data_IF_357555970249
#
_entry.id   IF_357555970249
#
_cell.length_a   1.000
_cell.length_b   1.000
_cell.length_c   1.000
_cell.angle_alpha   90.00
_cell.angle_beta   90.00
_cell.angle_gamma   90.00
#
_symmetry.space_group_name_H-M   'P 1'
#
loop_
_entity.id
_entity.type
_entity.pdbx_description
1 polymer ?
#
# COMPACT_ATOMS: atom_id res chain seq x y z
N UNK A 1 -20.82 -14.45 10.99
CA UNK A 1 -19.16 -13.97 11.36
C UNK A 1 -19.07 -15.30 12.41
N UNK A 2 -18.28 -16.24 12.03
CA UNK A 2 -18.20 -17.22 13.30
C UNK A 2 -16.63 -16.82 13.99
N UNK A 3 -16.26 -16.60 15.41
CA UNK A 3 -15.42 -16.64 15.60
C UNK A 3 -14.71 -18.10 16.26
N UNK A 4 -13.79 -18.41 15.48
CA UNK A 4 -13.32 -20.01 15.72
C UNK A 4 -12.63 -20.05 17.29
N UNK A 5 -12.32 -18.79 17.83
CA UNK A 5 -11.59 -18.60 18.99
C UNK A 5 -11.98 -18.30 20.34
N UNK A 6 -13.12 -17.80 20.06
CA UNK A 6 -14.21 -17.15 21.31
C UNK A 6 -14.10 -18.01 22.59
N UNK A 7 -15.06 -19.32 22.43
CA UNK A 7 -15.08 -20.64 23.43
C UNK A 7 -13.71 -20.81 23.83
N UNK A 8 -12.76 -21.05 23.26
CA UNK A 8 -11.77 -21.48 23.71
C UNK A 8 -10.49 -20.03 24.32
N UNK A 9 -10.46 -19.20 23.65
CA UNK A 9 -9.77 -17.66 24.27
C UNK A 9 -10.87 -17.71 26.00
N UNK A 10 -11.82 -17.56 26.09
CA UNK A 10 -12.80 -17.43 27.10
C UNK A 10 -12.44 -18.95 27.87
N UNK A 11 -12.43 -19.78 27.61
CA UNK A 11 -12.02 -20.86 28.64
C UNK A 11 -10.48 -20.54 29.05
N UNK A 12 -9.32 -20.27 28.39
CA UNK A 12 -8.20 -20.07 29.05
C UNK A 12 -8.16 -18.71 29.68
N UNK A 13 -8.65 -17.75 29.41
CA UNK A 13 -8.68 -16.63 30.56
C UNK A 13 -9.25 -17.03 31.80
N UNK A 14 -10.76 -17.76 31.67
CA UNK A 14 -10.85 -18.31 33.16
C UNK A 14 -10.15 -19.22 33.96
N UNK A 15 -9.20 -20.30 33.17
CA UNK A 15 -8.76 -20.59 33.78
C UNK A 15 -7.54 -20.27 33.94
N UNK A 16 -6.36 -19.21 33.38
CA UNK A 16 -5.94 -18.25 34.13
C UNK A 16 -5.93 -17.79 35.30
N UNK A 17 -7.35 -17.57 35.80
CA UNK A 17 -7.59 -17.08 36.85
C UNK A 17 -8.27 -18.09 38.20
N UNK A 18 -8.08 -19.15 37.77
CA UNK A 18 -8.58 -20.34 38.70
C UNK A 18 -9.80 -20.27 38.89
N UNK A 19 -10.48 -20.03 37.57
CA UNK A 19 -12.24 -19.67 38.07
C UNK A 19 -13.52 -21.04 37.24
N UNK A 20 -14.19 -21.01 38.30
CA UNK A 20 -15.17 -22.16 37.83
C UNK A 20 -16.02 -21.60 36.46
N UNK A 21 -16.65 -22.34 35.68
CA UNK A 21 -17.83 -21.76 34.82
C UNK A 21 -19.26 -21.36 35.73
N UNK A 22 -19.31 -21.65 36.96
CA UNK A 22 -20.48 -20.93 38.07
C UNK A 22 -19.66 -19.73 38.40
N UNK A 23 -18.64 -19.66 39.01
CA UNK A 23 -18.40 -18.73 39.48
C UNK A 23 -17.78 -17.46 38.23
N UNK A 24 -17.33 -17.92 37.48
CA UNK A 24 -17.45 -16.60 36.38
C UNK A 24 -19.08 -16.46 35.67
N UNK A 25 -20.30 -16.98 35.83
CA UNK A 25 -21.20 -16.66 35.63
C UNK A 25 -22.25 -15.93 37.21
N UNK A 26 -21.42 -16.09 38.12
CA UNK A 26 -21.84 -15.72 39.15
C UNK A 26 -21.43 -14.12 38.88
N UNK A 27 -20.43 -13.69 38.68
CA UNK A 27 -19.81 -12.38 38.48
C UNK A 27 -20.04 -11.80 37.16
N UNK A 28 -20.69 -11.95 35.92
CA UNK A 28 -21.50 -11.57 35.35
C UNK A 28 -23.35 -11.81 35.10
N UNK A 29 -23.35 -12.04 36.08
CA UNK A 29 -25.11 -12.13 36.98
C UNK A 29 -25.86 -13.31 35.65
N UNK A 30 -25.27 -14.13 34.99
CA UNK A 30 -26.05 -15.27 33.87
C UNK A 30 -25.63 -16.65 35.03
N UNK A 31 -26.49 -17.14 33.95
CA UNK A 31 -26.22 -19.28 33.82
C UNK A 31 -24.66 -19.55 33.73
N UNK A 32 -24.73 -20.44 34.71
CA UNK A 32 -23.08 -21.66 34.44
C UNK A 32 -23.45 -22.17 33.22
N UNK A 33 -24.76 -22.16 32.56
CA UNK A 33 -24.94 -23.28 31.69
C UNK A 33 -24.50 -22.06 30.15
N UNK A 34 -24.22 -20.59 30.05
CA UNK A 34 -24.76 -19.85 29.44
C UNK A 34 -23.09 -19.84 29.05
N UNK A 35 -21.93 -19.92 29.99
CA UNK A 35 -21.08 -19.80 30.08
C UNK A 35 -20.28 -20.86 29.57
N UNK A 36 -20.71 -21.97 30.01
CA UNK A 36 -20.26 -23.61 29.44
C UNK A 36 -20.81 -23.82 27.21
N UNK A 37 -21.96 -23.35 27.31
CA UNK A 37 -22.08 -22.95 25.89
C UNK A 37 -21.32 -22.44 25.00
N UNK A 38 -20.57 -21.31 25.52
CA UNK A 38 -19.74 -20.07 25.03
C UNK A 38 -18.38 -20.87 24.54
N UNK A 39 -18.25 -21.40 26.12
CA UNK A 39 -16.76 -21.90 25.86
C UNK A 39 -16.43 -23.15 24.80
N UNK A 40 -17.87 -24.15 24.34
CA UNK A 40 -17.91 -24.93 23.72
C UNK A 40 -18.48 -24.31 22.15
N UNK A 41 -18.45 -23.29 21.94
CA UNK A 41 -18.42 -22.70 20.86
C UNK A 41 -20.23 -22.93 20.24
N UNK A 42 -20.96 -23.28 21.26
CA UNK A 42 -22.43 -23.83 20.88
C UNK A 42 -23.44 -22.51 20.87
N UNK A 43 -23.32 -21.34 21.60
CA UNK A 43 -23.66 -20.08 20.96
C UNK A 43 -22.47 -19.21 21.62
N UNK A 44 -22.82 -17.80 21.19
CA UNK A 44 -21.83 -16.30 21.74
C UNK A 44 -22.64 -15.65 22.93
N UNK A 45 -21.29 -14.97 23.82
CA UNK A 45 -22.65 -13.88 24.20
C UNK A 45 -23.37 -13.06 23.14
N UNK A 46 -24.54 -12.25 24.06
CA UNK A 46 -24.23 -10.73 24.21
C UNK A 46 -23.62 -9.97 23.40
N UNK A 47 -24.02 -9.35 22.38
CA UNK A 47 -22.44 -8.05 22.10
C UNK A 47 -22.62 -7.24 23.72
N UNK A 48 -23.41 -6.87 24.26
CA UNK A 48 -23.46 -6.32 25.58
C UNK A 48 -22.82 -6.59 26.86
N UNK A 49 -22.38 -7.72 26.39
CA UNK A 49 -21.93 -8.38 27.79
C UNK A 49 -20.10 -8.60 27.28
N UNK A 50 -19.73 -8.45 25.64
CA UNK A 50 -18.27 -8.37 25.51
C UNK A 50 -17.79 -7.28 26.45
N UNK A 51 -18.22 -6.07 26.75
CA UNK A 51 -17.35 -4.86 27.43
C UNK A 51 -16.65 -5.11 29.10
N UNK A 52 -18.18 -6.11 29.77
CA UNK A 52 -18.22 -6.80 30.91
C UNK A 52 -17.04 -7.76 31.14
N UNK A 53 -16.86 -8.96 29.97
CA UNK A 53 -15.94 -9.39 29.71
C UNK A 53 -14.80 -9.18 29.96
N UNK A 54 -14.55 -8.13 28.79
CA UNK A 54 -13.14 -7.52 28.42
C UNK A 54 -12.64 -6.87 29.91
N UNK A 55 -13.39 -5.85 30.60
CA UNK A 55 -13.22 -5.21 32.05
C UNK A 55 -12.68 -6.66 33.04
N UNK A 56 -13.60 -7.49 32.95
CA UNK A 56 -13.12 -8.74 34.02
C UNK A 56 -11.99 -9.29 33.80
N UNK A 57 -11.29 -9.86 32.69
CA UNK A 57 -10.24 -10.35 32.44
C UNK A 57 -9.61 -9.75 32.07
N UNK A 58 -9.51 -8.11 31.87
CA UNK A 58 -8.34 -7.14 31.40
C UNK A 58 -8.06 -7.31 30.25
N UNK A 59 -8.55 -7.96 29.17
CA UNK A 59 -8.67 -8.31 27.91
C UNK A 59 -9.01 -7.07 27.19
N UNK A 60 -8.35 -6.99 25.37
CA UNK A 60 -9.59 -6.30 24.80
C UNK A 60 -10.55 -7.16 24.48
N UNK A 61 -11.82 -6.86 24.02
CA UNK A 61 -12.29 -7.39 22.93
C UNK A 61 -12.10 -7.94 21.82
N UNK A 62 -11.00 -7.72 21.07
CA UNK A 62 -10.36 -8.27 20.17
C UNK A 62 -10.06 -9.46 20.85
N UNK A 63 -9.04 -9.52 21.97
CA UNK A 63 -8.82 -11.13 22.28
C UNK A 63 -9.44 -11.71 22.86
N UNK A 64 -10.54 -11.22 23.74
CA UNK A 64 -11.56 -12.53 23.48
C UNK A 64 -12.44 -12.86 22.42
N UNK A 65 -12.27 -12.59 21.35
CA UNK A 65 -12.98 -12.74 20.02
C UNK A 65 -11.84 -13.60 19.19
N UNK A 66 -10.85 -13.47 19.65
CA UNK A 66 -9.66 -14.45 19.29
C UNK A 66 -9.57 -13.67 18.02
N UNK A 67 -9.36 -12.56 17.78
CA UNK A 67 -9.06 -11.58 16.76
C UNK A 67 -7.75 -11.18 16.63
N UNK A 68 -6.63 -12.15 15.88
CA UNK A 68 -5.09 -12.07 15.66
C UNK A 68 -4.82 -10.91 15.01
N UNK A 69 -4.74 -9.62 15.26
CA UNK A 69 -4.12 -8.51 14.70
C UNK A 69 -2.69 -8.95 13.91
N UNK A 70 -1.89 -9.77 14.65
CA UNK A 70 -0.51 -9.82 13.51
C UNK A 70 -0.76 -10.86 12.69
N UNK A 71 -2.09 -11.83 12.60
CA UNK A 71 -2.78 -12.78 11.80
C UNK A 71 -2.95 -11.86 10.46
N UNK A 72 -3.90 -11.18 11.13
CA UNK A 72 -4.65 -10.53 10.50
C UNK A 72 -3.53 -9.71 9.25
N UNK A 73 -2.67 -9.20 9.62
CA UNK A 73 -1.85 -8.14 8.97
C UNK A 73 -0.82 -9.56 8.35
N UNK A 74 -0.50 -10.28 8.52
CA UNK A 74 -0.26 -11.55 7.41
C UNK A 74 -0.90 -11.61 6.60
N UNK A 75 -2.45 -12.17 6.80
CA UNK A 75 -2.99 -11.70 5.53
C UNK A 75 -3.22 -11.44 5.08
N UNK A 76 -3.73 -10.11 5.35
CA UNK A 76 -3.25 -8.74 4.42
C UNK A 76 -2.30 -9.22 3.41
N UNK A 77 -1.25 -9.04 3.98
CA UNK A 77 0.40 -9.09 3.20
C UNK A 77 0.45 -10.30 2.28
N UNK A 78 -0.04 -11.24 2.60
CA UNK A 78 -0.23 -12.58 1.31
C UNK A 78 -1.37 -12.25 0.49
N UNK A 79 -2.45 -11.83 0.59
CA UNK A 79 -3.81 -11.42 -0.46
C UNK A 79 -2.75 -10.45 -0.94
N UNK A 80 -2.39 -9.13 -0.54
CA UNK A 80 -1.26 -7.94 -1.64
C UNK A 80 -0.19 -8.89 -2.17
N UNK A 81 0.71 -10.00 -1.74
CA UNK A 81 1.89 -10.46 -2.53
C UNK A 81 1.11 -11.67 -3.54
N UNK A 82 -0.10 -12.21 -3.81
CA UNK A 82 -0.84 -12.66 -4.81
C UNK A 82 -1.05 -12.01 -5.72
N UNK A 83 -2.21 -10.91 -5.24
CA UNK A 83 -2.36 -9.89 -5.98
C UNK A 83 -1.27 -9.45 -6.86
N UNK A 84 -0.21 -8.63 -5.81
CA UNK A 84 0.97 -8.46 -6.79
C UNK A 84 2.05 -9.53 -7.85
N UNK A 85 1.84 -10.58 -7.95
CA UNK A 85 1.94 -11.78 -8.40
C UNK A 85 1.60 -11.92 -9.94
N UNK A 86 -0.07 -11.86 -9.83
CA UNK A 86 -0.94 -11.93 -11.01
C UNK A 86 -0.58 -10.56 -11.95
N UNK A 87 -0.74 -9.44 -11.03
CA UNK A 87 -0.49 -7.88 -11.76
C UNK A 87 0.97 -8.04 -12.65
N UNK A 88 1.83 -8.61 -12.09
CA UNK A 88 3.35 -8.80 -12.77
C UNK A 88 3.18 -9.83 -13.83
N UNK A 89 2.57 -10.67 -14.19
CA UNK A 89 2.17 -11.83 -14.70
C UNK A 89 1.31 -11.17 -15.51
N UNK A 90 0.62 -10.31 -15.17
CA UNK A 90 -0.15 -9.35 -16.29
C UNK A 90 -1.62 -9.98 -16.74
N UNK A 91 -2.39 -10.40 -15.59
CA UNK A 91 -2.83 -11.50 -15.25
C UNK A 91 -4.25 -10.27 -14.20
N UNK A 92 -4.54 -8.86 -15.27
CA UNK A 92 -5.20 -7.86 -14.72
C UNK A 92 -6.62 -8.15 -13.80
N UNK A 93 -7.37 -8.81 -14.87
CA UNK A 93 -9.03 -9.07 -14.66
C UNK A 93 -9.12 -10.24 -13.24
N UNK A 94 -8.09 -11.13 -13.48
CA UNK A 94 -8.32 -12.00 -12.33
C UNK A 94 -7.64 -11.58 -11.32
N UNK A 95 -6.59 -10.64 -11.14
CA UNK A 95 -6.03 -9.66 -9.83
C UNK A 95 -7.21 -8.95 -9.20
N UNK A 96 -8.07 -8.69 -10.32
CA UNK A 96 -9.54 -7.37 -10.15
C UNK A 96 -10.65 -7.99 -9.56
N UNK A 97 -11.24 -9.21 -10.13
CA UNK A 97 -11.83 -10.42 -9.52
C UNK A 97 -11.44 -10.86 -7.42
N UNK A 98 -10.32 -11.01 -7.86
CA UNK A 98 -9.72 -11.58 -6.38
C UNK A 98 -9.85 -10.52 -5.46
N UNK A 99 -9.00 -9.27 -5.89
CA UNK A 99 -9.22 -8.03 -5.18
C UNK A 99 -10.43 -7.57 -4.67
N UNK A 100 -11.32 -7.62 -5.43
CA UNK A 100 -12.97 -7.59 -5.04
C UNK A 100 -13.75 -8.59 -3.78
N UNK A 101 -12.96 -9.83 -3.92
CA UNK A 101 -13.28 -10.40 -2.90
C UNK A 101 -12.96 -10.05 -2.07
N UNK A 102 -11.65 -9.86 -1.93
CA UNK A 102 -10.65 -9.72 -0.55
C UNK A 102 -11.36 -8.52 0.09
N UNK A 103 -11.61 -7.51 -0.48
CA UNK A 103 -11.95 -6.22 -0.27
C UNK A 103 -13.69 -6.52 0.39
N UNK A 104 -14.04 -7.81 0.22
CA UNK A 104 -15.70 -7.55 1.37
C UNK A 104 -15.37 -8.00 2.63
N UNK A 105 -14.05 -8.83 2.58
CA UNK A 105 -13.73 -9.28 4.01
C UNK A 105 -12.77 -8.70 4.88
N UNK A 106 -11.90 -7.36 3.80
CA UNK A 106 -10.76 -6.01 4.71
C UNK A 106 -11.15 -5.00 3.64
N UNK A 107 -12.92 -4.60 4.22
CA UNK A 107 -13.57 -3.50 3.67
C UNK A 107 -12.54 -2.34 4.08
N UNK A 108 -12.13 -1.54 2.91
CA UNK A 108 -11.41 -0.17 3.82
C UNK A 108 -9.94 -0.41 3.52
N UNK A 109 -9.19 -1.49 3.15
CA UNK A 109 -7.93 -1.75 3.42
C UNK A 109 -7.46 -1.02 2.20
N UNK A 110 -6.33 0.09 2.33
CA UNK A 110 -5.54 0.65 1.69
C UNK A 110 -4.78 -0.16 0.96
N UNK A 111 -4.06 -0.66 1.16
CA UNK A 111 -3.08 -1.48 0.33
C UNK A 111 -3.96 -2.66 -0.75
N UNK A 112 -4.74 -2.76 -0.49
CA UNK A 112 -5.65 -4.19 -1.31
C UNK A 112 -6.48 -3.00 -2.19
N UNK A 113 -7.07 -1.92 -1.57
CA UNK A 113 -7.90 -0.59 -2.53
C UNK A 113 -6.46 -0.28 -4.03
N UNK A 114 -5.15 -0.28 -3.37
CA UNK A 114 -4.16 0.59 -4.05
C UNK A 114 -4.13 -0.36 -4.96
N UNK A 115 -3.99 -1.77 -5.16
CA UNK A 115 -3.72 -2.77 -5.99
C UNK A 115 -4.75 -2.90 -6.97
N UNK A 116 -5.87 -3.00 -6.43
CA UNK A 116 -7.22 -2.59 -7.15
C UNK A 116 -7.25 -1.56 -8.40
N UNK A 117 -6.90 -0.39 -7.67
CA UNK A 117 -7.02 0.57 -8.70
C UNK A 117 -5.59 0.17 -9.94
N UNK A 118 -4.49 -0.60 -9.44
CA UNK A 118 -3.73 -0.36 -10.49
C UNK A 118 -3.50 -1.30 -11.41
N UNK A 119 -4.27 -2.97 -10.53
CA UNK A 119 -4.67 -3.95 -11.61
C UNK A 119 -5.98 -3.30 -12.95
N UNK A 120 -7.22 -2.53 -11.87
CA UNK A 120 -8.19 -1.78 -12.82
C UNK A 120 -7.43 -0.87 -14.31
N UNK A 121 -6.21 -0.55 -13.94
CA UNK A 121 -5.83 0.59 -15.36
C UNK A 121 -4.98 -0.56 -16.14
N UNK A 122 -4.75 -1.71 -16.08
CA UNK A 122 -4.02 -2.99 -16.00
C UNK A 122 -5.41 -3.45 -17.45
N UNK A 123 -7.07 -3.02 -16.94
CA UNK A 123 -7.65 -3.50 -18.33
C UNK A 123 -8.74 -2.78 -18.58
N UNK A 124 -7.97 -1.15 -18.92
CA UNK A 124 -8.29 0.06 -19.26
C UNK A 124 -8.58 0.47 -21.08
N UNK A 125 -8.01 -0.94 -21.61
CA UNK A 125 -8.20 -1.56 -23.13
C UNK A 125 -9.46 -2.22 -23.31
N UNK A 126 -9.53 -3.25 -22.71
CA UNK A 126 -11.23 -3.86 -22.23
C UNK A 126 -12.14 -3.16 -21.39
N UNK A 127 -12.09 -2.63 -20.79
CA UNK A 127 -12.97 -1.85 -19.75
C UNK A 127 -12.60 -0.10 -19.76
N UNK A 128 -12.65 0.54 -20.71
CA UNK A 128 -12.37 1.96 -20.19
C UNK A 128 -13.27 2.71 -18.93
N UNK A 129 -14.21 2.16 -18.95
CA UNK A 129 -15.08 2.33 -17.50
C UNK A 129 -13.88 2.40 -15.83
N UNK A 130 -13.09 1.79 -15.82
CA UNK A 130 -12.04 0.95 -14.80
C UNK A 130 -11.00 1.93 -14.74
N UNK A 131 -11.22 3.00 -15.72
CA UNK A 131 -9.86 4.27 -15.30
C UNK A 131 -11.01 4.74 -14.25
N UNK A 132 -12.13 5.33 -14.14
CA UNK A 132 -12.78 6.16 -13.12
C UNK A 132 -12.77 5.67 -12.12
N UNK A 133 -13.50 4.05 -11.84
CA UNK A 133 -13.20 3.34 -10.63
C UNK A 133 -11.58 3.51 -10.07
N UNK A 134 -10.63 3.10 -10.99
CA UNK A 134 -9.16 3.29 -10.15
C UNK A 134 -8.88 5.14 -9.88
N UNK A 135 -8.96 6.11 -10.45
CA UNK A 135 -9.43 7.14 -9.85
C UNK A 135 -9.64 7.60 -8.80
N UNK A 136 -11.25 7.12 -8.16
CA UNK A 136 -11.77 7.54 -7.44
C UNK A 136 -11.05 6.63 -5.86
N UNK A 137 -10.98 5.38 -6.17
CA UNK A 137 -9.60 4.53 -4.97
C UNK A 137 -8.68 5.73 -4.90
N UNK A 138 -8.06 6.04 -5.80
CA UNK A 138 -6.76 6.45 -5.30
C UNK A 138 -6.93 7.85 -4.99
N UNK A 139 -8.62 8.67 -4.77
CA UNK A 139 -8.68 9.77 -4.37
C UNK A 139 -9.01 8.82 -2.78
N UNK A 140 -9.85 8.25 -2.71
CA UNK A 140 -10.27 7.53 -1.38
C UNK A 140 -9.05 7.41 -0.90
N UNK A 141 -7.52 6.61 -1.14
CA UNK A 141 -6.62 6.27 -0.38
C UNK A 141 -5.61 7.62 0.03
N UNK A 142 -5.67 8.69 -1.13
CA UNK A 142 -5.49 9.78 -0.18
C UNK A 142 -6.22 10.89 0.82
N UNK A 143 -7.61 10.94 0.73
CA UNK A 143 -8.13 10.89 2.06
C UNK A 143 -8.44 10.20 3.27
N UNK A 144 -8.70 9.00 3.05
CA UNK A 144 -8.09 8.24 3.99
C UNK A 144 -7.49 6.99 4.77
N UNK A 145 -6.33 7.03 4.11
CA UNK A 145 -5.02 6.07 4.23
C UNK A 145 -3.50 7.37 5.41
N UNK A 146 -3.45 6.49 6.75
CA UNK A 146 -2.99 6.84 7.48
C UNK A 146 -1.07 6.60 6.94
N UNK A 147 -1.19 6.02 5.47
CA UNK A 147 0.02 5.72 5.15
C UNK A 147 1.00 7.02 4.22
N UNK A 148 1.30 7.24 4.61
CA UNK A 148 1.93 8.63 4.05
C UNK A 148 3.02 8.33 2.49
N UNK A 149 3.55 7.09 2.45
CA UNK A 149 4.13 6.32 1.39
C UNK A 149 2.72 6.02 0.63
N UNK A 150 2.30 5.17 0.58
CA UNK A 150 1.17 4.77 0.14
C UNK A 150 0.29 6.07 -0.75
N UNK A 151 -0.03 7.43 0.68
CA UNK A 151 -0.67 8.21 -0.20
C UNK A 151 0.20 8.99 -1.17
N UNK A 152 1.44 9.13 -1.11
CA UNK A 152 2.32 9.94 -2.15
C UNK A 152 2.54 8.99 -3.67
N UNK A 153 2.17 7.49 -3.28
CA UNK A 153 1.97 6.56 -4.94
C UNK A 153 0.76 6.70 -5.24
N UNK A 154 -0.03 7.20 -4.40
CA UNK A 154 -1.71 7.23 -5.21
C UNK A 154 -1.88 8.47 -5.67
N UNK A 155 -1.28 9.86 -5.43
CA UNK A 155 -0.70 11.09 -5.72
C UNK A 155 -0.19 11.40 -7.19
N UNK A 156 1.20 10.06 -7.14
CA UNK A 156 1.62 9.87 -8.33
C UNK A 156 1.38 9.13 -9.51
N UNK A 157 0.42 8.28 -9.07
CA UNK A 157 -0.45 7.35 -10.03
C UNK A 157 -1.65 8.33 -10.73
N UNK A 158 -2.62 9.07 -9.64
CA UNK A 158 -3.56 10.32 -10.16
C UNK A 158 -2.96 10.65 -11.40
N UNK A 159 -1.61 11.23 -11.57
CA UNK A 159 -0.97 12.20 -12.46
C UNK A 159 -1.23 11.60 -13.66
N UNK A 160 -0.64 10.15 -13.83
CA UNK A 160 -0.92 9.51 -15.12
C UNK A 160 -1.62 9.33 -15.45
N UNK A 161 -3.04 9.14 -14.80
CA UNK A 161 -4.33 8.26 -14.60
C UNK A 161 -5.30 9.89 -15.26
N UNK A 162 -5.04 10.80 -14.57
CA UNK A 162 -5.78 12.07 -15.11
C UNK A 162 -4.85 12.65 -16.62
N UNK A 163 -3.62 12.15 -16.84
CA UNK A 163 -3.01 12.45 -17.55
C UNK A 163 -3.68 11.21 -19.25
N UNK A 164 -3.91 10.14 -18.80
CA UNK A 164 -4.28 9.26 -19.56
C UNK A 164 -6.18 9.61 -19.90
N UNK A 165 -6.68 10.33 -19.33
CA UNK A 165 -7.75 10.80 -19.46
C UNK A 165 -8.09 11.77 -20.14
N UNK A 166 -6.97 13.08 -20.49
CA UNK A 166 -7.06 14.40 -20.78
C UNK A 166 -7.45 15.12 -20.12
N UNK A 167 -7.30 15.13 -18.57
CA UNK A 167 -7.44 16.13 -17.71
C UNK A 167 -6.09 16.53 -17.14
N UNK A 168 -5.33 17.20 -18.01
CA UNK A 168 -4.50 17.86 -17.65
C UNK A 168 -4.46 18.90 -16.55
N UNK A 169 -4.61 19.47 -16.39
CA UNK A 169 -5.28 20.74 -15.25
C UNK A 169 -5.23 20.04 -13.67
N UNK A 170 -5.62 18.60 -13.72
CA UNK A 170 -5.97 17.74 -12.82
C UNK A 170 -4.22 16.82 -12.22
N UNK A 171 -3.79 16.42 -13.80
CA UNK A 171 -2.78 16.24 -13.73
C UNK A 171 -1.21 16.79 -13.20
N UNK A 172 -1.59 18.16 -13.29
CA UNK A 172 -0.61 19.14 -13.04
C UNK A 172 -1.05 19.09 -11.64
N UNK A 173 -1.92 19.64 -11.33
CA UNK A 173 -2.49 20.15 -9.51
C UNK A 173 -1.69 19.06 -8.58
N UNK A 174 -1.85 17.68 -9.22
CA UNK A 174 -1.25 16.35 -8.38
C UNK A 174 0.34 16.69 -7.95
N UNK A 175 0.54 16.97 -9.52
CA UNK A 175 2.21 16.93 -10.18
C UNK A 175 2.83 18.13 -8.29
N UNK A 176 2.23 19.25 -8.53
CA UNK A 176 2.61 20.16 -8.12
C UNK A 176 2.94 19.95 -6.33
N UNK A 177 1.65 18.97 -5.71
CA UNK A 177 1.99 18.96 -4.20
C UNK A 177 2.99 17.57 -4.51
N UNK A 178 3.81 17.05 -5.31
CA UNK A 178 4.63 15.76 -4.45
C UNK A 178 5.52 16.75 -4.17
N UNK A 179 6.56 16.31 -3.63
CA UNK A 179 8.32 16.89 -3.10
C UNK A 179 9.18 17.19 -4.18
N UNK A 180 9.35 18.19 -4.47
CA UNK A 180 10.50 18.94 -5.16
C UNK A 180 11.63 17.60 -4.95
N UNK A 181 12.66 17.63 -5.96
CA UNK A 181 14.11 16.93 -6.21
C UNK A 181 15.06 17.06 -4.77
N UNK A 182 14.79 18.65 -4.41
CA UNK A 182 16.02 19.02 -3.11
C UNK A 182 15.34 18.43 -2.38
N UNK A 183 14.40 18.16 -1.90
CA UNK A 183 13.55 17.76 -0.78
C UNK A 183 13.44 16.12 -0.41
N UNK A 184 13.69 15.61 -1.53
CA UNK A 184 13.73 13.83 -1.92
C UNK A 184 14.50 13.36 -0.69
N UNK A 185 14.68 11.81 -0.53
CA UNK A 185 15.12 11.27 0.15
C UNK A 185 16.44 11.04 0.01
N UNK A 186 16.88 10.57 -1.36
CA UNK A 186 17.32 10.37 -1.96
C UNK A 186 18.93 10.91 -1.95
N UNK A 187 18.53 12.54 -2.60
CA UNK A 187 19.05 13.53 -3.16
C UNK A 187 19.59 13.88 -1.08
N UNK A 188 18.50 13.84 -0.20
CA UNK A 188 19.08 14.67 1.14
C UNK A 188 20.47 13.38 1.58
N UNK A 189 19.89 12.37 2.02
CA UNK A 189 20.86 11.00 2.65
C UNK A 189 22.15 11.01 1.81
N UNK A 190 22.59 11.49 0.47
CA UNK A 190 23.45 11.43 -0.09
C UNK A 190 24.87 13.02 0.38
N UNK A 191 24.14 13.50 1.40
CA UNK A 191 24.53 14.81 1.10
C UNK A 191 24.53 15.26 3.02
N UNK A 192 24.13 14.45 3.56
CA UNK A 192 23.29 14.41 5.02
C UNK A 192 24.63 14.30 5.44
N UNK A 193 26.12 13.57 5.53
CA UNK A 193 26.55 13.50 6.38
C UNK A 193 26.24 11.72 7.24
N UNK A 194 25.15 11.53 7.02
CA UNK A 194 24.32 10.17 8.04
C UNK A 194 24.88 8.94 7.70
N UNK A 195 25.67 8.48 5.89
CA UNK A 195 26.41 7.37 5.76
C UNK A 195 27.82 7.91 5.67
N UNK A 196 28.81 6.78 5.84
CA UNK A 196 30.21 7.04 5.68
C UNK A 196 31.03 5.55 5.02
N UNK A 197 31.77 5.92 4.60
CA UNK A 197 33.08 4.91 4.44
C UNK A 197 32.48 3.99 3.24
N UNK A 198 32.24 2.99 3.78
CA UNK A 198 31.46 1.77 2.53
C UNK A 198 29.72 1.67 2.31
N UNK A 199 29.57 2.29 3.20
CA UNK A 199 27.86 2.53 2.82
C UNK A 199 27.37 3.53 2.28
N UNK A 200 28.31 5.04 2.30
CA UNK A 200 27.98 5.74 1.46
C UNK A 200 28.25 5.67 0.33
N UNK A 201 29.13 4.89 0.30
CA UNK A 201 30.22 4.34 -1.51
C UNK A 201 28.90 3.79 -1.82
N UNK A 202 28.30 2.90 -1.40
CA UNK A 202 27.09 2.00 -2.16
C UNK A 202 26.35 2.68 -2.50
N UNK A 203 26.07 3.60 -1.48
CA UNK A 203 24.17 4.39 -1.52
C UNK A 203 24.72 5.59 -2.79
N UNK A 204 25.80 6.02 -2.80
CA UNK A 204 25.96 7.23 -3.84
C UNK A 204 26.10 6.25 -5.42
N UNK A 205 26.23 5.16 -5.53
CA UNK A 205 26.49 4.16 -6.68
C UNK A 205 25.08 4.09 -7.34
N UNK A 206 23.98 3.86 -6.18
CA UNK A 206 23.00 3.58 -6.44
C UNK A 206 22.14 4.95 -7.22
N UNK A 207 22.05 5.83 -6.42
CA UNK A 207 21.90 7.41 -6.32
C UNK A 207 22.35 7.43 -7.71
N UNK A 208 23.83 7.85 -8.19
CA UNK A 208 24.14 7.53 -9.78
C UNK A 208 23.19 7.23 -10.56
N UNK A 209 22.65 5.73 -10.41
CA UNK A 209 22.15 5.21 -11.66
C UNK A 209 20.88 5.67 -11.36
N UNK A 210 19.94 5.98 -10.36
CA UNK A 210 18.57 6.58 -10.61
C UNK A 210 18.73 7.97 -10.88
N UNK A 211 19.47 8.58 -10.58
CA UNK A 211 19.30 9.89 -11.62
C UNK A 211 20.12 9.80 -12.56
N UNK A 212 20.80 9.31 -13.16
CA UNK A 212 21.47 9.27 -14.91
C UNK A 212 20.43 8.24 -15.53
N UNK A 213 19.26 7.70 -14.99
CA UNK A 213 18.48 6.84 -15.78
C UNK A 213 17.16 8.18 -15.91
N UNK A 214 16.89 9.19 -14.62
CA UNK A 214 16.25 10.23 -14.74
C UNK A 214 16.41 11.51 -15.97
N UNK A 215 17.91 11.92 -15.91
CA UNK A 215 18.42 12.30 -16.97
C UNK A 215 18.42 11.69 -18.21
N UNK A 216 18.99 10.47 -18.64
CA UNK A 216 18.85 9.86 -19.85
C UNK A 216 17.32 10.31 -20.70
N UNK A 217 16.26 9.99 -19.91
CA UNK A 217 15.02 10.04 -20.05
C UNK A 217 14.63 11.63 -20.47
N UNK A 218 15.48 12.42 -19.62
CA UNK A 218 14.94 13.67 -19.67
C UNK A 218 15.82 14.07 -21.33
N UNK A 219 16.97 13.74 -21.77
CA UNK A 219 18.04 13.92 -23.06
C UNK A 219 17.22 13.30 -24.20
N UNK A 220 17.33 11.47 -23.72
CA UNK A 220 16.14 11.07 -24.87
C UNK A 220 15.33 12.05 -25.66
N UNK A 221 14.24 12.81 -24.92
CA UNK A 221 13.55 13.74 -25.16
C UNK A 221 14.21 14.90 -26.49
N UNK A 222 15.11 15.31 -25.98
CA UNK A 222 16.30 16.62 -27.18
C UNK A 222 16.45 15.89 -27.82
N UNK A 223 16.28 14.22 -28.23
CA UNK A 223 17.31 14.18 -29.32
C UNK A 223 16.25 13.59 -30.51
N UNK A 224 14.88 14.20 -30.39
CA UNK A 224 13.46 14.29 -31.84
C UNK A 224 13.83 15.57 -32.49
N UNK A 225 14.07 15.76 -34.06
CA UNK A 225 14.22 16.82 -34.38
C UNK A 225 13.32 17.90 -34.60
N UNK A 226 13.00 19.13 -33.66
CA UNK A 226 12.56 20.13 -34.19
C UNK A 226 11.30 20.46 -32.65
N UNK A 227 12.11 19.89 -31.42
CA UNK A 227 11.98 20.11 -30.52
C UNK A 227 11.33 21.56 -29.61
N UNK A 228 12.74 21.90 -29.96
CA UNK A 228 13.44 23.32 -29.40
C UNK A 228 13.42 24.51 -30.40
N UNK A 229 12.59 25.51 -30.62
CA UNK A 229 13.16 26.54 -31.47
C UNK A 229 14.37 26.82 -31.24
N UNK A 230 15.19 27.33 -32.75
CA UNK A 230 16.25 27.35 -32.79
C UNK A 230 16.85 28.97 -31.54
N UNK A 231 16.31 29.93 -31.39
CA UNK A 231 16.36 30.86 -30.19
C UNK A 231 16.41 30.13 -29.06
N UNK A 232 15.85 29.01 -28.73
CA UNK A 232 14.91 28.46 -27.46
C UNK A 232 16.66 26.89 -26.68
N UNK A 233 17.13 26.75 -28.01
CA UNK A 233 17.69 26.01 -28.17
C UNK A 233 19.00 26.06 -26.86
N UNK A 234 19.65 26.71 -26.76
CA UNK A 234 20.38 27.33 -25.10
C UNK A 234 21.63 26.11 -25.38
N UNK A 235 22.61 25.82 -26.12
CA UNK A 235 23.01 24.64 -26.21
C UNK A 235 22.48 23.20 -26.06
N UNK A 236 21.42 22.91 -26.36
CA UNK A 236 20.83 21.44 -26.68
C UNK A 236 20.12 21.57 -28.08
N UNK A 237 21.18 21.17 -28.89
CA UNK A 237 21.11 20.41 -29.85
C UNK A 237 20.37 18.71 -29.98
N UNK A 238 19.92 18.31 -30.85
CA UNK A 238 19.86 16.48 -31.14
C UNK A 238 20.64 16.07 -31.05
N UNK A 239 22.36 16.73 -31.86
CA UNK A 239 23.43 16.40 -31.82
C UNK A 239 24.18 16.00 -30.43
N UNK A 240 23.88 17.15 -29.84
CA UNK A 240 24.53 17.46 -28.26
C UNK A 240 23.78 16.21 -27.20
N UNK A 241 23.04 16.41 -27.21
CA UNK A 241 22.22 15.66 -26.51
C UNK A 241 22.53 13.80 -26.61
N UNK A 242 22.87 13.73 -27.91
CA UNK A 242 23.42 12.48 -28.29
C UNK A 242 24.42 12.32 -27.62
N UNK A 243 25.35 13.13 -27.82
CA UNK A 243 26.63 13.04 -27.47
C UNK A 243 26.79 12.77 -25.49
N UNK A 244 25.97 13.30 -25.23
CA UNK A 244 25.44 13.79 -23.43
C UNK A 244 25.14 12.02 -23.37
N UNK A 245 24.33 11.59 -24.01
CA UNK A 245 23.59 9.88 -23.69
C UNK A 245 24.51 9.03 -23.57
N UNK A 246 25.58 9.36 -24.85
CA UNK A 246 26.56 8.12 -25.18
C UNK A 246 27.31 8.15 -23.75
N UNK A 247 27.93 9.10 -23.11
CA UNK A 247 28.84 9.67 -22.11
C UNK A 247 27.86 9.38 -20.46
N UNK A 248 27.02 9.24 -20.64
CA UNK A 248 26.28 9.10 -19.26
C UNK A 248 25.84 7.41 -19.72
N UNK A 249 25.26 6.51 -21.11
CA UNK A 249 25.29 5.19 -20.96
C UNK A 249 26.71 4.70 -20.25
N UNK A 250 27.98 5.37 -20.70
CA UNK A 250 29.24 4.70 -19.80
C UNK A 250 29.55 5.11 -18.36
N UNK A 251 28.75 6.04 -17.93
CA UNK A 251 28.23 5.93 -16.73
C UNK A 251 27.62 4.90 -15.75
N UNK A 252 26.86 4.79 -16.60
CA UNK A 252 25.93 4.16 -15.98
C UNK A 252 26.13 2.17 -16.12
N UNK A 253 27.48 2.22 -16.80
CA UNK A 253 27.30 0.40 -17.22
C UNK A 253 26.64 0.00 -18.36
N UNK A 254 25.53 0.86 -19.00
CA UNK A 254 24.51 0.58 -19.58
C UNK A 254 24.88 -0.59 -21.26
N UNK A 255 26.08 0.34 -21.56
CA UNK A 255 26.76 -0.67 -22.84
C UNK A 255 27.49 -1.55 -22.92
N UNK A 256 27.85 -2.06 -21.51
CA UNK A 256 28.48 -3.35 -21.02
C UNK A 256 27.89 -4.86 -21.13
#
# INVERSE_FOLDING_TARGET
>A
MKYENFGTTLKELRKKRSLTQEQLAEYLGISSQAVSKWENNISYPDVSLLPALANYFQASTDELLGVDTAKRTENIQKLCLAADGMIADGRYAEAVAKLRLDLVQYPVNDQLLYRLAWALTGTIQEHPQNLDEAILIYLKILETSSDATLKLKAMRDLIYRYYTKGEDAFALHYAEQLSTFELCREYNLGRSNLLSGRDLAAYLKENIRLFGNAMLECLEYFTAPGILAPEDADGYSAEAAKEKISLLKRVLDIDR
#
